data_IF_505409979782
#
_entry.id   IF_505409979782
#
_cell.length_a   1.000
_cell.length_b   1.000
_cell.length_c   1.000
_cell.angle_alpha   90.00
_cell.angle_beta   90.00
_cell.angle_gamma   90.00
#
_symmetry.space_group_name_H-M   'P 1'
#
loop_
_entity.id
_entity.type
_entity.pdbx_description
1 polymer ?
#
# COMPACT_ATOMS: atom_id res chain seq x y z
N UNK A 1 6.27 -13.39 -16.12
CA UNK A 1 4.95 -14.11 -16.18
C UNK A 1 5.29 -15.54 -15.72
N UNK A 2 4.79 -15.85 -14.69
CA UNK A 2 4.54 -17.56 -14.19
C UNK A 2 3.39 -18.52 -14.33
N UNK A 3 3.17 -19.31 -14.01
CA UNK A 3 2.42 -20.36 -14.24
C UNK A 3 2.09 -20.78 -12.83
N UNK A 4 0.77 -20.27 -12.03
CA UNK A 4 0.06 -21.48 -11.17
C UNK A 4 -0.83 -22.27 -11.37
N UNK A 5 -1.02 -23.60 -10.47
CA UNK A 5 -1.60 -24.65 -10.53
C UNK A 5 -2.70 -24.64 -9.97
N UNK A 6 -3.76 -25.12 -10.33
CA UNK A 6 -5.23 -24.83 -9.22
C UNK A 6 -4.81 -25.49 -7.76
N UNK A 7 -3.58 -26.42 -7.71
CA UNK A 7 -3.43 -27.13 -6.65
C UNK A 7 -2.29 -26.63 -5.84
N UNK A 8 -1.97 -25.37 -6.45
CA UNK A 8 -0.59 -24.75 -5.56
C UNK A 8 -1.44 -23.71 -4.45
N UNK A 9 -0.36 -23.86 -3.46
CA UNK A 9 -0.45 -22.78 -2.20
C UNK A 9 -0.07 -21.53 -2.60
N UNK A 10 -0.25 -21.24 -1.24
CA UNK A 10 -0.45 -19.65 -1.07
C UNK A 10 1.16 -19.13 -0.98
N UNK A 11 2.13 -20.61 0.32
CA UNK A 11 3.50 -20.51 -0.35
C UNK A 11 4.04 -20.43 -1.87
N UNK A 12 3.36 -21.03 -2.89
CA UNK A 12 3.75 -21.57 -3.73
C UNK A 12 3.75 -19.95 -4.63
N UNK A 13 2.57 -19.29 -4.66
CA UNK A 13 2.55 -17.78 -5.04
C UNK A 13 3.52 -17.08 -4.37
N UNK A 14 3.78 -17.09 -3.39
CA UNK A 14 4.55 -16.30 -2.41
C UNK A 14 6.30 -16.46 -2.92
N UNK A 15 6.46 -17.53 -3.06
CA UNK A 15 7.75 -17.44 -3.71
C UNK A 15 8.20 -17.34 -5.28
N UNK A 16 6.93 -17.57 -5.99
CA UNK A 16 7.09 -17.47 -7.26
C UNK A 16 7.34 -15.80 -7.52
N UNK A 17 6.33 -15.15 -6.55
CA UNK A 17 6.77 -13.53 -6.73
C UNK A 17 7.72 -13.12 -6.03
N UNK A 18 8.19 -13.30 -5.13
CA UNK A 18 9.42 -13.40 -4.70
C UNK A 18 11.27 -13.72 -5.53
N UNK A 19 11.05 -14.36 -6.60
CA UNK A 19 11.27 -14.61 -7.10
C UNK A 19 11.46 -13.56 -8.55
N UNK A 20 10.26 -13.86 -9.08
CA UNK A 20 9.85 -12.69 -9.96
C UNK A 20 10.02 -11.32 -10.29
N UNK A 21 10.43 -10.78 -8.54
CA UNK A 21 10.66 -9.55 -8.13
C UNK A 21 12.15 -9.48 -7.83
N UNK A 22 13.08 -10.30 -7.46
CA UNK A 22 14.44 -10.80 -7.71
C UNK A 22 14.99 -10.31 -8.95
N UNK A 23 14.81 -11.29 -9.88
CA UNK A 23 14.84 -11.00 -10.89
C UNK A 23 14.03 -9.97 -12.02
N UNK A 24 13.64 -9.20 -11.55
CA UNK A 24 13.47 -7.84 -11.92
C UNK A 24 14.57 -7.27 -11.61
N UNK A 25 14.92 -6.81 -10.27
CA UNK A 25 15.70 -5.98 -9.62
C UNK A 25 17.23 -6.37 -10.47
N UNK A 26 17.48 -7.83 -10.36
CA UNK A 26 18.97 -7.98 -11.33
C UNK A 26 18.85 -7.71 -12.68
N UNK A 27 17.82 -7.33 -13.44
CA UNK A 27 17.82 -7.22 -14.30
C UNK A 27 17.55 -5.51 -14.74
N UNK A 28 17.66 -4.85 -13.90
CA UNK A 28 17.15 -3.28 -13.94
C UNK A 28 18.01 -2.68 -13.03
N UNK A 29 19.11 -1.96 -13.09
CA UNK A 29 19.82 -1.92 -12.05
C UNK A 29 19.17 -0.27 -11.03
N UNK A 30 18.21 0.23 -11.50
CA UNK A 30 17.58 1.11 -10.88
C UNK A 30 16.40 0.98 -10.19
N UNK A 31 15.91 -0.60 -9.90
CA UNK A 31 15.35 -1.10 -9.17
C UNK A 31 15.69 -1.91 -8.16
N UNK A 32 17.09 -2.26 -8.13
CA UNK A 32 17.61 -2.99 -6.74
C UNK A 32 17.64 -2.12 -5.49
N UNK A 33 17.12 -0.88 -5.26
CA UNK A 33 16.99 -0.35 -3.89
C UNK A 33 14.59 -0.58 -3.72
N UNK A 34 14.28 -1.16 -4.43
CA UNK A 34 13.29 -1.21 -4.27
C UNK A 34 12.85 -2.45 -2.99
N UNK A 35 12.07 -2.29 -2.48
CA UNK A 35 11.67 -3.39 -1.21
C UNK A 35 9.85 -3.56 -1.61
N UNK A 36 9.54 -4.88 -0.71
CA UNK A 36 7.98 -5.41 -0.73
C UNK A 36 7.98 -4.96 0.67
N UNK A 37 8.05 -4.12 1.26
CA UNK A 37 7.27 -3.64 2.79
C UNK A 37 6.58 -5.03 3.57
N UNK A 38 5.06 -5.46 2.89
CA UNK A 38 4.15 -5.77 3.40
C UNK A 38 3.69 -7.17 2.64
N UNK A 39 4.98 -7.74 2.08
CA UNK A 39 4.48 -8.67 1.45
C UNK A 39 3.29 -9.30 0.95
N UNK A 40 2.63 -8.62 0.80
CA UNK A 40 1.48 -8.54 0.10
C UNK A 40 0.73 -8.27 -1.21
N UNK A 41 0.60 -9.06 -2.05
CA UNK A 41 0.20 -9.05 -3.46
C UNK A 41 -1.28 -8.62 -3.30
N UNK A 42 -1.94 -8.16 -4.57
CA UNK A 42 -2.97 -7.71 -4.76
C UNK A 42 -3.46 -8.19 -6.38
N UNK A 43 -4.78 -9.18 -6.27
CA UNK A 43 -5.68 -8.99 -7.52
C UNK A 43 -6.18 -8.02 -8.20
N UNK A 44 -6.27 -7.72 -9.52
CA UNK A 44 -6.92 -7.08 -10.22
C UNK A 44 -8.22 -8.03 -10.70
N UNK A 45 -9.22 -8.04 -10.23
CA UNK A 45 -10.70 -8.72 -10.58
C UNK A 45 -10.84 -8.42 -12.37
N UNK A 46 -10.98 -7.33 -12.80
CA UNK A 46 -11.11 -7.12 -14.06
C UNK A 46 -10.16 -5.92 -14.66
N UNK A 47 -10.42 -6.06 -15.84
CA UNK A 47 -9.19 -5.34 -16.44
C UNK A 47 -9.91 -3.48 -16.47
N UNK A 48 -10.70 -3.41 -16.41
CA UNK A 48 -11.78 -1.42 -16.07
C UNK A 48 -11.61 -1.68 -14.39
N UNK A 49 -11.26 -2.45 -13.16
CA UNK A 49 -10.77 -2.26 -12.06
C UNK A 49 -10.26 -1.20 -11.50
N UNK A 50 -10.69 -0.14 -11.13
CA UNK A 50 -9.65 0.94 -10.42
C UNK A 50 -8.74 0.56 -9.53
N UNK A 51 -7.84 1.11 -8.88
CA UNK A 51 -6.54 0.31 -8.79
C UNK A 51 -6.92 0.08 -6.90
N UNK A 52 -7.83 1.28 -6.23
CA UNK A 52 -8.38 1.07 -4.77
C UNK A 52 -9.07 -0.09 -4.61
N UNK A 53 -9.68 -1.12 -5.72
CA UNK A 53 -10.80 -1.58 -5.77
C UNK A 53 -10.09 -2.93 -5.92
N UNK A 54 -8.49 -3.41 -6.05
CA UNK A 54 -7.68 -4.52 -6.12
C UNK A 54 -7.85 -5.26 -4.78
N UNK A 55 -8.12 -6.80 -4.93
CA UNK A 55 -8.19 -7.15 -3.73
C UNK A 55 -6.81 -7.93 -3.08
N UNK A 56 -6.08 -7.62 -1.97
CA UNK A 56 -5.42 -8.62 -1.20
C UNK A 56 -5.81 -9.58 -1.17
N UNK A 57 -4.53 -10.51 -1.33
CA UNK A 57 -4.12 -11.88 -1.60
C UNK A 57 -3.54 -12.22 0.20
N UNK A 58 -4.33 -13.05 0.53
CA UNK A 58 -3.82 -13.70 1.96
C UNK A 58 -3.66 -15.23 1.91
N UNK A 59 -3.37 -16.07 2.83
CA UNK A 59 -3.13 -17.78 3.24
C UNK A 59 -5.02 -17.51 3.26
N UNK A 60 -5.42 -17.05 3.83
CA UNK A 60 -7.10 -17.44 4.65
C UNK A 60 -7.60 -17.11 3.60
N UNK A 61 -7.67 -16.76 2.14
CA UNK A 61 -8.78 -15.65 1.27
C UNK A 61 -7.97 -16.87 -0.56
N UNK A 62 -6.92 -16.89 0.16
CA UNK A 62 -6.30 -17.44 -1.52
C UNK A 62 -6.84 -17.96 -2.41
N UNK A 63 -7.77 -19.14 -2.51
CA UNK A 63 -8.66 -20.16 -3.33
C UNK A 63 -9.70 -18.99 -3.81
N UNK A 64 -10.42 -18.50 -2.55
CA UNK A 64 -11.68 -17.55 -2.81
C UNK A 64 -11.32 -16.48 -3.83
N UNK A 65 -10.12 -15.69 -3.47
CA UNK A 65 -9.52 -14.51 -4.32
C UNK A 65 -8.89 -15.01 -6.04
N UNK A 66 -8.26 -16.07 -6.14
CA UNK A 66 -8.36 -16.51 -7.46
C UNK A 66 -9.02 -16.34 -8.15
N UNK A 67 -10.48 -17.92 -7.16
CA UNK A 67 -11.18 -18.64 -8.34
C UNK A 67 -12.04 -17.16 -8.67
N UNK A 68 -12.25 -16.16 -7.90
CA UNK A 68 -13.48 -15.27 -8.00
C UNK A 68 -13.01 -14.55 -9.00
N UNK A 69 -11.68 -14.13 -9.34
CA UNK A 69 -10.87 -13.21 -10.81
C UNK A 69 -10.97 -14.44 -11.83
N UNK A 70 -10.66 -15.38 -11.51
CA UNK A 70 -10.57 -16.50 -12.37
C UNK A 70 -11.92 -16.64 -13.66
N UNK A 71 -13.09 -16.53 -12.73
CA UNK A 71 -14.30 -16.73 -13.57
C UNK A 71 -14.67 -15.52 -14.17
N UNK A 72 -14.17 -13.96 -13.30
CA UNK A 72 -14.54 -13.11 -14.19
C UNK A 72 -13.52 -12.85 -14.79
N UNK A 73 -12.43 -13.19 -15.27
CA UNK A 73 -11.79 -12.83 -16.76
C UNK A 73 -12.65 -14.47 -17.61
N UNK A 74 -13.09 -15.65 -17.24
CA UNK A 74 -13.31 -16.44 -18.05
C UNK A 74 -14.85 -15.62 -18.38
N UNK A 75 -16.06 -14.85 -17.84
CA UNK A 75 -16.85 -14.51 -18.70
C UNK A 75 -16.55 -13.10 -19.43
N UNK A 76 -15.87 -12.60 -19.60
CA UNK A 76 -15.34 -11.65 -20.36
C UNK A 76 -14.73 -11.99 -21.77
N UNK A 77 -14.02 -12.95 -21.54
CA UNK A 77 -13.05 -14.01 -22.50
C UNK A 77 -14.07 -15.00 -23.53
N UNK A 78 -14.91 -16.01 -22.55
CA UNK A 78 -15.82 -16.96 -23.37
C UNK A 78 -14.92 -18.21 -23.06
N UNK A 79 -15.50 -19.13 -23.32
CA UNK A 79 -15.14 -20.54 -23.14
C UNK A 79 -13.81 -20.85 -24.39
N UNK A 80 -12.58 -21.34 -23.62
CA UNK A 80 -11.66 -22.10 -24.72
C UNK A 80 -10.26 -20.78 -24.82
N UNK A 81 -10.35 -20.18 -24.31
CA UNK A 81 -9.41 -18.68 -23.90
C UNK A 81 -8.57 -18.97 -22.73
N UNK A 82 -7.10 -19.01 -23.24
CA UNK A 82 -6.34 -18.72 -21.71
C UNK A 82 -6.54 -17.71 -21.11
N UNK A 83 -6.76 -18.01 -19.60
CA UNK A 83 -7.27 -17.42 -18.76
C UNK A 83 -5.82 -16.38 -17.84
N UNK A 84 -5.68 -15.24 -17.98
CA UNK A 84 -4.26 -14.84 -17.36
C UNK A 84 -4.77 -13.59 -15.99
N UNK A 85 -4.77 -14.27 -15.39
CA UNK A 85 -5.13 -13.54 -13.53
C UNK A 85 -3.77 -12.46 -13.33
N UNK A 86 -4.25 -10.90 -13.33
CA UNK A 86 -3.16 -10.00 -13.59
C UNK A 86 -2.96 -10.04 -11.78
N UNK A 87 -1.52 -9.79 -11.36
CA UNK A 87 -1.23 -9.84 -9.85
C UNK A 87 -0.51 -8.77 -9.81
N UNK A 88 -0.39 -8.23 -8.75
CA UNK A 88 0.30 -6.43 -8.32
C UNK A 88 0.62 -6.70 -6.91
N UNK A 89 2.04 -5.64 -6.98
CA UNK A 89 2.93 -5.82 -6.11
C UNK A 89 3.41 -4.56 -5.59
N UNK A 90 2.79 -4.27 -4.22
CA UNK A 90 3.96 -2.48 -4.29
C UNK A 90 4.88 -2.77 -3.71
N UNK A 91 5.98 -2.10 -4.55
CA UNK A 91 7.28 -1.97 -3.94
C UNK A 91 7.90 -0.15 -3.41
N UNK A 92 8.81 -0.27 -2.77
CA UNK A 92 8.96 0.94 -2.13
C UNK A 92 10.22 1.18 -2.33
N UNK A 93 10.34 2.35 -2.55
CA UNK A 93 12.29 2.48 -2.76
C UNK A 93 13.01 3.39 -1.13
N UNK A 94 13.69 2.99 -0.78
CA UNK A 94 14.23 2.43 0.47
C UNK A 94 15.11 4.44 0.30
N UNK A 95 16.00 4.75 -0.97
CA UNK A 95 16.47 5.65 -0.60
C UNK A 95 15.73 6.82 -0.78
N UNK A 96 14.82 7.09 -1.61
CA UNK A 96 14.25 8.28 -1.21
C UNK A 96 13.42 8.68 0.23
N UNK A 97 12.90 7.27 0.86
CA UNK A 97 12.15 7.31 2.41
C UNK A 97 12.87 8.01 3.09
N UNK A 98 14.69 8.10 2.79
CA UNK A 98 15.69 8.90 3.74
C UNK A 98 15.46 10.32 3.47
N UNK A 99 15.39 10.94 2.45
CA UNK A 99 15.40 12.61 2.15
C UNK A 99 14.17 13.21 2.32
N UNK A 100 12.48 12.28 2.68
CA UNK A 100 11.29 12.80 2.77
C UNK A 100 11.05 12.82 4.39
N UNK A 101 11.85 12.16 5.25
CA UNK A 101 11.96 12.55 6.98
C UNK A 101 12.60 13.55 7.36
N UNK A 102 13.46 14.22 6.57
CA UNK A 102 14.64 15.18 6.69
C UNK A 102 13.42 16.86 6.14
N UNK A 103 12.72 16.90 5.73
CA UNK A 103 12.40 17.81 5.41
C UNK A 103 11.29 18.36 6.26
N UNK A 104 10.20 17.27 6.72
CA UNK A 104 9.05 16.83 7.39
C UNK A 104 9.56 17.91 9.35
N UNK A 105 10.76 17.62 9.69
CA UNK A 105 11.36 17.87 10.91
C UNK A 105 11.68 19.25 11.21
N UNK A 106 11.95 20.25 9.94
CA UNK A 106 11.86 21.57 9.64
C UNK A 106 10.78 22.66 9.84
N UNK A 107 9.65 21.64 10.02
CA UNK A 107 8.19 22.64 10.14
C UNK A 107 7.65 22.36 11.78
N UNK A 108 8.10 22.58 12.46
CA UNK A 108 7.57 22.69 13.44
C UNK A 108 7.67 23.96 13.94
N UNK A 109 6.18 24.86 13.81
CA UNK A 109 5.81 26.29 14.21
C UNK A 109 6.43 26.14 16.11
N UNK A 110 7.09 26.83 16.24
CA UNK A 110 7.41 27.21 17.52
C UNK A 110 5.93 27.89 18.04
N UNK A 111 5.81 27.20 18.98
CA UNK A 111 4.17 27.30 20.38
C UNK A 111 5.37 28.31 20.93
N UNK A 112 4.94 29.60 20.74
CA UNK A 112 5.19 30.65 21.39
C UNK A 112 4.11 30.43 23.05
N UNK A 113 4.92 29.72 24.21
CA UNK A 113 4.17 29.69 25.54
C UNK A 113 3.72 31.08 26.23
N UNK A 114 2.99 31.48 25.82
CA UNK A 114 2.30 33.02 26.69
C UNK A 114 1.66 32.91 28.10
N UNK A 115 2.97 32.07 28.77
CA UNK A 115 2.01 32.25 29.89
C UNK A 115 2.26 33.23 31.43
N UNK A 116 1.23 33.98 31.41
CA UNK A 116 1.58 35.29 31.64
C UNK A 116 -0.02 34.88 33.38
N UNK A 117 0.67 34.43 34.73
CA UNK A 117 -0.22 34.08 35.41
C UNK A 117 0.03 35.38 36.28
N UNK A 118 -0.32 35.90 36.82
CA UNK A 118 -1.09 37.01 38.23
C UNK A 118 -2.25 37.76 38.20
N UNK A 119 -3.02 37.71 38.83
CA UNK A 119 -3.14 37.62 40.32
C UNK A 119 -3.81 39.22 40.74
N UNK A 120 -5.11 39.37 41.00
CA UNK A 120 -6.13 40.12 41.66
C UNK A 120 -5.45 41.61 42.40
N UNK A 121 -6.21 42.52 41.84
CA UNK A 121 -6.82 43.61 43.00
C UNK A 121 -8.15 44.37 42.67
N UNK A 122 -8.35 44.71 43.73
CA UNK A 122 -10.05 45.91 43.87
C UNK A 122 -10.08 47.20 43.76
N UNK A 123 -10.75 47.39 43.37
CA UNK A 123 -11.90 49.22 43.32
C UNK A 123 -12.63 48.84 42.88
N UNK A 124 -14.17 49.00 43.07
CA UNK A 124 -14.94 50.32 43.84
C UNK A 124 -14.82 51.57 43.29
N UNK A 125 -15.99 51.98 42.41
CA UNK A 125 -16.12 53.73 42.83
C UNK A 125 -17.28 54.01 41.82
N UNK A 126 -18.73 53.46 42.28
CA UNK A 126 -19.82 54.58 41.67
C UNK A 126 -20.31 55.55 40.49
N UNK A 127 -21.18 55.77 40.69
CA UNK A 127 -22.34 56.80 40.47
C UNK A 127 -21.82 57.03 38.85
N UNK A 128 -23.20 57.17 38.65
CA UNK A 128 -24.40 58.75 37.94
C UNK A 128 -24.16 59.42 36.72
N UNK A 129 -24.94 58.60 35.77
CA UNK A 129 -26.20 60.28 35.20
C UNK A 129 -27.34 59.62 34.53
#
# INVERSE_FOLDING_TARGET
MFTLRKSDSYSVLMTLLQQHIEELKARKPENRGLVWPHLTPYVQPTYSTNQQHYRPISAENYDVVLAAAWRAERRRLGAGADIIVKMYVYLKDTAKSASSSQRAVQSQPRIEEAVQVNSVDRNATARST
#
